data_IF_159525770961
#
_entry.id   IF_159525770961
#
_cell.length_a   1.000
_cell.length_b   1.000
_cell.length_c   1.000
_cell.angle_alpha   90.00
_cell.angle_beta   90.00
_cell.angle_gamma   90.00
#
_symmetry.space_group_name_H-M   'P 1'
#
loop_
_entity.id
_entity.type
_entity.pdbx_description
1 polymer ?
#
# COMPACT_ATOMS: atom_id res chain seq x y z
N UNK A 1 -8.38 -31.52 -40.58
CA UNK A 1 -9.10 -30.78 -40.29
C UNK A 1 -9.25 -30.16 -38.59
N UNK A 2 -8.17 -28.93 -38.47
CA UNK A 2 -8.08 -28.31 -36.74
C UNK A 2 -9.59 -27.43 -36.61
N UNK A 3 -9.86 -28.06 -35.68
CA UNK A 3 -10.80 -27.15 -34.69
C UNK A 3 -10.73 -26.45 -33.94
N UNK A 4 -10.89 -25.34 -33.96
CA UNK A 4 -10.83 -24.24 -32.60
C UNK A 4 -11.59 -24.14 -31.86
N UNK A 5 -10.54 -24.92 -30.79
CA UNK A 5 -11.40 -24.39 -29.19
C UNK A 5 -10.99 -23.08 -29.09
N UNK A 6 -11.04 -21.95 -29.73
CA UNK A 6 -11.45 -20.89 -29.05
C UNK A 6 -12.67 -20.14 -28.87
N UNK A 7 -13.30 -20.36 -27.64
CA UNK A 7 -14.50 -19.48 -26.68
C UNK A 7 -14.96 -20.55 -25.87
N UNK A 8 -14.93 -20.15 -24.93
CA UNK A 8 -15.22 -19.13 -23.82
C UNK A 8 -14.82 -19.10 -22.55
N UNK A 9 -13.70 -17.99 -22.41
CA UNK A 9 -13.14 -17.68 -21.01
C UNK A 9 -14.46 -16.82 -20.61
N UNK A 10 -16.08 -17.16 -20.30
CA UNK A 10 -16.39 -16.54 -19.86
C UNK A 10 -15.94 -15.64 -18.49
N UNK A 11 -15.79 -14.16 -18.34
CA UNK A 11 -15.03 -13.15 -17.07
C UNK A 11 -16.16 -13.88 -16.15
N UNK A 12 -15.31 -14.30 -14.76
CA UNK A 12 -15.98 -14.98 -13.43
C UNK A 12 -17.18 -13.99 -13.31
N UNK A 13 -18.36 -14.36 -13.03
CA UNK A 13 -19.49 -13.76 -12.42
C UNK A 13 -19.65 -13.86 -10.90
N UNK A 14 -19.21 -12.56 -10.75
CA UNK A 14 -19.25 -12.06 -9.28
C UNK A 14 -20.27 -12.52 -8.72
N UNK A 15 -20.16 -13.65 -7.87
CA UNK A 15 -21.39 -14.25 -7.12
C UNK A 15 -21.95 -13.04 -6.15
N UNK A 16 -23.51 -13.14 -5.63
CA UNK A 16 -23.59 -11.80 -4.93
C UNK A 16 -22.74 -12.42 -3.53
N UNK A 17 -21.96 -11.09 -3.02
CA UNK A 17 -21.55 -11.00 -1.75
C UNK A 17 -19.56 -11.06 -2.44
N UNK A 18 -19.64 -11.06 -3.51
CA UNK A 18 -18.46 -11.23 -3.82
C UNK A 18 -17.27 -9.74 -3.75
N UNK A 19 -18.03 -8.89 -3.78
CA UNK A 19 -17.65 -7.29 -4.03
C UNK A 19 -17.80 -6.93 -2.72
N UNK A 20 -18.65 -7.35 -1.34
CA UNK A 20 -18.71 -7.18 0.42
C UNK A 20 -17.34 -8.01 0.29
N UNK A 21 -17.33 -9.56 0.20
CA UNK A 21 -16.13 -9.77 0.51
C UNK A 21 -14.63 -9.55 0.20
N UNK A 22 -14.36 -9.00 -1.23
CA UNK A 22 -13.63 -8.23 -1.64
C UNK A 22 -13.35 -6.72 -1.39
N UNK A 23 -14.11 -5.93 -0.69
CA UNK A 23 -13.90 -4.84 0.16
C UNK A 23 -13.41 -4.70 1.46
N UNK A 24 -13.72 -6.38 2.19
CA UNK A 24 -13.87 -6.29 3.49
C UNK A 24 -12.26 -6.79 3.41
N UNK A 25 -11.78 -7.90 2.50
CA UNK A 25 -10.30 -8.16 2.23
C UNK A 25 -9.34 -6.73 2.10
N UNK A 26 -9.59 -5.97 1.33
CA UNK A 26 -9.39 -4.42 0.61
C UNK A 26 -9.01 -3.62 1.61
N UNK A 27 -10.24 -3.53 2.77
CA UNK A 27 -10.09 -2.52 4.04
C UNK A 27 -9.28 -3.73 5.32
N UNK A 28 -9.14 -4.96 5.16
CA UNK A 28 -7.76 -5.50 6.20
C UNK A 28 -6.94 -5.21 5.85
N UNK A 29 -6.30 -5.70 4.71
CA UNK A 29 -4.93 -5.03 3.77
C UNK A 29 -4.32 -3.36 4.61
N UNK A 30 -5.64 -2.56 4.38
CA UNK A 30 -5.23 -1.06 4.57
C UNK A 30 -5.16 -1.27 6.32
N UNK A 31 -5.54 -1.29 6.92
CA UNK A 31 -5.71 -2.05 8.12
C UNK A 31 -4.47 -2.37 8.29
N UNK A 32 -4.10 -3.54 8.19
CA UNK A 32 -3.02 -4.11 8.19
C UNK A 32 -1.55 -3.19 8.08
N UNK A 33 -1.33 -2.43 7.00
CA UNK A 33 -0.55 -1.62 6.33
C UNK A 33 -0.50 -0.52 7.62
N UNK A 34 -1.71 0.12 8.15
CA UNK A 34 -1.82 1.44 8.78
C UNK A 34 -0.97 0.83 10.21
N UNK A 35 -1.30 -0.31 10.75
CA UNK A 35 -0.58 -0.85 11.89
C UNK A 35 0.83 -0.91 11.90
N UNK A 36 1.66 -1.22 11.02
CA UNK A 36 2.85 -1.70 10.26
C UNK A 36 3.59 -0.21 10.43
N UNK A 37 2.77 0.98 10.15
CA UNK A 37 3.48 2.13 9.97
C UNK A 37 3.15 2.99 11.46
N UNK A 38 1.88 2.58 11.79
CA UNK A 38 2.04 3.21 13.03
C UNK A 38 2.63 2.19 14.40
N UNK A 39 3.26 1.50 14.38
CA UNK A 39 4.41 0.21 15.44
C UNK A 39 5.50 1.49 15.66
N UNK A 40 6.03 2.50 14.50
CA UNK A 40 7.16 3.32 14.99
C UNK A 40 6.44 4.14 15.71
N UNK A 41 5.39 5.21 15.84
CA UNK A 41 4.79 5.99 16.60
C UNK A 41 5.09 5.65 17.92
N UNK A 42 5.43 5.86 18.66
CA UNK A 42 5.36 6.11 20.08
C UNK A 42 4.55 7.03 20.62
N UNK A 43 3.80 6.60 21.32
CA UNK A 43 2.83 7.34 22.11
C UNK A 43 3.80 8.38 23.51
N UNK A 44 3.93 9.42 23.47
CA UNK A 44 4.74 10.02 24.25
C UNK A 44 3.53 11.17 24.88
N UNK A 45 2.87 11.37 26.29
CA UNK A 45 2.17 12.38 26.65
C UNK A 45 3.02 13.40 26.68
N UNK A 46 3.99 14.05 26.68
CA UNK A 46 4.81 14.83 27.20
C UNK A 46 5.08 15.60 25.41
N UNK A 47 5.26 14.67 25.00
CA UNK A 47 5.41 15.33 23.69
C UNK A 47 4.74 17.00 23.19
N UNK A 48 5.44 17.67 22.39
CA UNK A 48 5.37 18.70 22.46
C UNK A 48 4.33 18.87 21.04
N UNK A 49 3.03 19.40 21.00
CA UNK A 49 2.06 19.57 19.83
C UNK A 49 3.05 20.67 18.81
N UNK A 50 3.50 20.95 17.99
CA UNK A 50 4.21 21.76 16.89
C UNK A 50 3.14 21.60 15.92
N UNK A 51 2.95 23.00 15.45
CA UNK A 51 2.38 23.65 14.51
C UNK A 51 2.82 23.42 13.00
N UNK A 52 3.90 23.27 12.85
CA UNK A 52 4.78 23.26 11.75
C UNK A 52 5.61 21.48 12.02
N UNK A 53 5.39 20.91 11.22
CA UNK A 53 6.55 19.50 10.60
C UNK A 53 7.43 19.92 9.58
N UNK A 54 8.67 20.12 10.91
CA UNK A 54 10.32 20.11 9.65
C UNK A 54 10.34 18.85 9.14
N UNK A 55 9.59 19.24 7.65
CA UNK A 55 10.09 18.52 6.74
C UNK A 55 11.62 17.79 6.30
N UNK A 56 12.53 18.49 6.52
CA UNK A 56 13.85 18.72 6.16
C UNK A 56 14.82 17.46 6.40
N UNK A 57 13.95 16.67 7.86
CA UNK A 57 14.64 15.20 8.10
C UNK A 57 14.03 14.22 7.46
N UNK A 58 13.05 14.74 6.67
CA UNK A 58 12.84 13.49 5.74
C UNK A 58 13.16 13.25 4.10
N UNK A 59 14.16 14.11 4.15
CA UNK A 59 14.99 14.15 2.87
C UNK A 59 16.43 14.42 3.19
N UNK A 60 17.16 14.41 4.83
CA UNK A 60 18.40 13.65 5.08
C UNK A 60 18.91 12.09 4.50
N UNK A 61 18.96 12.20 3.04
CA UNK A 61 19.69 11.09 2.62
C UNK A 61 20.92 10.36 3.71
N UNK A 62 20.94 9.51 4.07
CA UNK A 62 21.60 9.05 5.17
C UNK A 62 23.58 9.36 4.36
N UNK A 63 24.40 10.45 4.37
CA UNK A 63 25.69 10.13 3.85
C UNK A 63 26.24 8.76 3.75
N UNK A 64 25.96 8.35 2.05
CA UNK A 64 26.00 7.46 1.83
C UNK A 64 25.32 6.73 0.84
N UNK A 65 24.00 6.90 0.78
CA UNK A 65 22.72 6.82 -0.29
C UNK A 65 22.40 7.27 -1.84
N UNK A 66 23.89 7.50 -2.02
CA UNK A 66 24.17 7.99 -3.47
C UNK A 66 24.07 7.06 -4.77
N UNK A 67 24.28 5.80 -4.15
CA UNK A 67 23.55 4.78 -5.31
C UNK A 67 22.22 3.98 -5.47
N UNK A 68 21.39 4.41 -5.41
CA UNK A 68 20.67 3.82 -5.74
C UNK A 68 18.85 4.40 -5.91
N UNK A 69 18.93 5.47 -5.96
CA UNK A 69 17.61 5.94 -6.75
C UNK A 69 17.41 6.54 -8.50
N UNK A 70 18.18 5.54 -8.98
CA UNK A 70 17.73 5.39 -10.58
C UNK A 70 16.40 5.00 -10.79
N UNK A 71 15.46 5.94 -10.95
CA UNK A 71 14.00 5.90 -11.78
C UNK A 71 13.89 6.01 -13.25
N UNK A 72 13.92 4.70 -13.73
CA UNK A 72 13.58 4.15 -14.98
C UNK A 72 12.78 5.69 -15.66
N UNK A 73 12.99 6.05 -16.83
CA UNK A 73 12.66 6.83 -18.11
C UNK A 73 11.10 5.68 -18.63
#
# INVERSE_FOLDING_TARGET
MQSPVEKNKSPPRLLPGDAERQARLQKIIGLRSLRSHSSCLRLDPDAELHDVIDCSALFELPEGAETLIRYPS
#
